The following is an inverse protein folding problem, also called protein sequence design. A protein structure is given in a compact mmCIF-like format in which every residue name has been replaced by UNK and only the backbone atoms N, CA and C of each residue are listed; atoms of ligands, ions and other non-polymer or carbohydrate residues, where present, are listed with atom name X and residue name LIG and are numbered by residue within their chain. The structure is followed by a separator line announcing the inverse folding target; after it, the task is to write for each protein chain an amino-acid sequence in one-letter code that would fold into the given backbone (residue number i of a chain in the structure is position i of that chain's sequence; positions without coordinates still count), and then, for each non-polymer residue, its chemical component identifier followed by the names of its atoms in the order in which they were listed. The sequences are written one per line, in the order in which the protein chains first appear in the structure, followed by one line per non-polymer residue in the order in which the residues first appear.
data_IF_640868524963
#
_entry.id   IF_640868524963
#
_cell.length_a   1.000
_cell.length_b   1.000
_cell.length_c   1.000
_cell.angle_alpha   90.00
_cell.angle_beta   90.00
_cell.angle_gamma   90.00
#
_symmetry.space_group_name_H-M   'P 1'
#
loop_
_entity.id
_entity.type
_entity.pdbx_description
1 polymer ?
#
# COMPACT_ATOMS: atom_id res chain seq x y z
N UNK A 1 -5.68 -9.87 5.93
CA UNK A 1 -5.20 -9.55 4.88
C UNK A 1 -3.85 -9.20 5.39
N UNK A 2 -2.80 -8.79 5.23
CA UNK A 2 -1.16 -8.04 5.67
C UNK A 2 -0.40 -7.45 4.24
N UNK A 3 0.24 -6.53 4.81
CA UNK A 3 1.19 -5.55 3.67
C UNK A 3 1.96 -5.92 4.60
N UNK A 4 3.50 -6.08 3.94
CA UNK A 4 5.10 -6.59 4.19
C UNK A 4 5.75 -6.37 3.09
N UNK A 5 7.28 -6.10 3.17
CA UNK A 5 8.15 -6.66 2.36
C UNK A 5 8.45 -7.84 2.14
N UNK A 6 7.90 -8.63 2.72
CA UNK A 6 8.77 -10.15 1.97
C UNK A 6 9.47 -10.69 3.29
N UNK A 7 10.03 -9.89 3.49
CA UNK A 7 11.92 -10.53 4.41
C UNK A 7 11.52 -11.55 4.90
N UNK A 8 10.59 -11.52 6.13
CA UNK A 8 10.27 -12.70 7.17
C UNK A 8 9.59 -13.25 6.63
N UNK A 9 8.87 -13.41 5.31
CA UNK A 9 7.40 -13.69 4.82
C UNK A 9 8.02 -15.95 4.83
N UNK A 10 9.01 -16.02 4.17
CA UNK A 10 9.60 -17.22 4.33
C UNK A 10 9.44 -17.82 5.92
N UNK A 11 9.61 -17.59 6.85
CA UNK A 11 9.66 -18.05 8.40
C UNK A 11 8.44 -18.17 8.71
N UNK A 12 7.12 -17.37 8.09
CA UNK A 12 5.96 -17.19 9.35
C UNK A 12 4.81 -17.56 8.27
N UNK A 13 4.96 -17.65 6.89
CA UNK A 13 4.15 -17.59 5.78
C UNK A 13 2.75 -18.75 6.31
N UNK A 14 3.35 -20.17 6.44
CA UNK A 14 2.97 -21.09 7.09
C UNK A 14 1.89 -20.77 7.89
N UNK A 15 2.34 -20.37 9.34
CA UNK A 15 2.17 -20.42 10.56
C UNK A 15 0.95 -18.51 10.31
N UNK A 16 1.35 -17.95 9.36
CA UNK A 16 -0.27 -17.22 9.43
C UNK A 16 -1.17 -17.33 8.65
N UNK A 17 -0.86 -18.20 7.55
CA UNK A 17 -1.58 -19.07 7.18
C UNK A 17 -3.33 -19.56 7.75
N UNK A 18 -2.14 -21.03 8.56
CA UNK A 18 -3.00 -21.21 9.47
C UNK A 18 -3.50 -20.76 10.84
N UNK A 19 -3.50 -19.28 11.23
CA UNK A 19 -3.79 -18.10 12.02
C UNK A 19 -5.13 -17.37 11.31
N UNK A 20 -5.52 -18.07 10.20
CA UNK A 20 -6.61 -17.54 9.04
C UNK A 20 -6.02 -16.61 8.12
N UNK A 21 -4.88 -16.31 8.25
CA UNK A 21 -4.45 -15.07 6.89
C UNK A 21 -4.73 -15.72 5.72
N UNK A 22 -5.75 -14.49 5.29
CA UNK A 22 -6.06 -15.20 3.69
C UNK A 22 -5.08 -14.76 2.12
N UNK A 23 -4.71 -13.62 2.38
CA UNK A 23 -3.83 -12.63 1.33
C UNK A 23 -2.91 -12.04 1.95
N UNK A 24 -1.89 -11.70 0.75
CA UNK A 24 -0.42 -10.48 0.98
C UNK A 24 -0.75 -9.50 0.22
N UNK A 25 0.27 -8.51 0.74
CA UNK A 25 0.39 -7.39 0.07
C UNK A 25 1.68 -7.36 0.09
N UNK A 26 3.14 -7.37 -0.88
CA UNK A 26 4.14 -7.31 -0.58
C UNK A 26 4.89 -6.02 -1.26
N UNK A 27 5.31 -5.12 -0.73
CA UNK A 27 5.80 -4.16 -1.01
C UNK A 27 7.02 -4.70 -1.71
N UNK A 28 7.66 -4.42 -2.93
CA UNK A 28 8.75 -4.86 -3.74
C UNK A 28 9.17 -3.61 -5.17
N UNK A 29 9.82 -2.79 -4.63
CA UNK A 29 10.44 -1.62 -5.74
C UNK A 29 11.34 -2.17 -6.55
N UNK A 30 12.11 -2.84 -6.37
CA UNK A 30 12.83 -3.32 -7.62
C UNK A 30 13.39 -4.78 -7.88
N UNK A 31 13.71 -5.33 -8.97
CA UNK A 31 13.62 -6.71 -8.92
C UNK A 31 14.98 -6.86 -9.26
N UNK A 32 16.20 -5.78 -8.88
CA UNK A 32 17.54 -5.68 -9.09
C UNK A 32 17.77 -5.06 -7.83
N UNK A 33 19.14 -6.43 -7.76
CA UNK A 33 19.90 -6.53 -6.04
C UNK A 33 20.27 -5.07 -5.70
N UNK A 34 21.29 -4.54 -6.23
CA UNK A 34 21.64 -3.09 -6.18
C UNK A 34 20.19 -2.12 -6.29
N UNK A 35 19.60 -1.62 -6.48
CA UNK A 35 18.70 -1.04 -6.47
C UNK A 35 18.08 -1.09 -5.79
N UNK A 36 17.10 -2.55 -5.45
CA UNK A 36 16.78 -2.83 -4.20
C UNK A 36 17.34 -2.79 -3.07
N UNK A 37 18.56 -2.85 -2.56
CA UNK A 37 19.22 -2.48 -1.28
C UNK A 37 19.47 -1.79 -0.82
N UNK A 38 19.50 -0.17 -1.97
CA UNK A 38 19.17 0.95 -2.11
C UNK A 38 18.41 1.48 -1.61
N UNK A 39 16.83 0.90 -2.34
CA UNK A 39 15.56 1.50 -1.72
C UNK A 39 15.65 0.66 -0.34
N UNK A 40 15.68 -0.21 -0.01
CA UNK A 40 15.56 -0.36 1.23
C UNK A 40 16.65 -0.22 2.80
N UNK A 41 17.48 0.14 2.09
CA UNK A 41 18.77 0.79 3.30
C UNK A 41 19.24 -0.39 3.16
N UNK A 42 19.66 -1.76 2.57
CA UNK A 42 20.18 -2.51 3.20
C UNK A 42 19.43 -3.91 3.19
N UNK A 43 18.02 -3.89 2.38
CA UNK A 43 17.16 -5.28 2.47
C UNK A 43 17.68 -6.20 1.62
N UNK A 44 17.38 -7.45 1.15
CA UNK A 44 17.80 -8.77 0.22
C UNK A 44 16.75 -9.07 -0.55
N UNK A 45 16.84 -8.97 -1.77
CA UNK A 45 15.95 -9.08 -2.42
C UNK A 45 15.79 -10.30 -2.77
N UNK A 46 16.74 -11.16 -2.51
CA UNK A 46 16.68 -12.72 -2.58
C UNK A 46 15.68 -13.15 -1.07
N UNK A 47 15.50 -12.74 -0.21
CA UNK A 47 14.75 -12.80 1.25
C UNK A 47 13.76 -12.39 0.16
N UNK A 48 13.30 -11.20 -0.26
CA UNK A 48 11.53 -11.15 -0.29
C UNK A 48 11.40 -12.09 -1.46
N UNK A 49 12.10 -12.27 -2.58
CA UNK A 49 11.15 -13.63 -3.38
C UNK A 49 11.48 -14.54 -2.92
N UNK A 50 12.46 -15.41 -1.76
CA UNK A 50 12.30 -16.74 -1.27
C UNK A 50 10.62 -16.13 -0.19
N UNK A 51 10.69 -15.06 -0.02
CA UNK A 51 9.05 -14.75 1.06
C UNK A 51 7.83 -15.13 -0.05
N UNK A 52 7.98 -14.36 -1.23
CA UNK A 52 6.81 -14.77 -2.12
C UNK A 52 6.33 -15.71 -2.59
N UNK A 53 7.78 -16.70 -2.91
CA UNK A 53 7.85 -18.05 -3.09
C UNK A 53 6.93 -19.01 -1.93
N UNK A 54 7.22 -18.75 -0.87
CA UNK A 54 6.31 -19.10 0.88
C UNK A 54 5.34 -18.64 0.56
N UNK A 55 5.27 -17.84 0.42
CA UNK A 55 3.38 -17.09 0.36
C UNK A 55 2.57 -17.93 -0.77
N UNK A 56 3.59 -17.99 -2.12
CA UNK A 56 2.34 -19.01 -3.26
C UNK A 56 1.91 -20.37 -2.74
N UNK A 57 3.61 -21.13 -2.21
CA UNK A 57 3.33 -22.32 -1.48
C UNK A 57 1.78 -22.70 -0.11
N UNK A 58 2.21 -22.11 0.78
CA UNK A 58 1.10 -21.66 1.93
C UNK A 58 -0.54 -21.17 1.17
N UNK A 59 -0.73 -20.65 0.22
CA UNK A 59 -1.62 -20.28 -0.36
C UNK A 59 -2.40 -19.18 -0.22
N UNK A 60 -1.35 -18.33 0.12
CA UNK A 60 -1.94 -17.24 0.77
C UNK A 60 -2.33 -16.10 -0.54
N UNK A 61 -3.34 -16.53 -0.96
CA UNK A 61 -3.78 -15.85 -2.48
C UNK A 61 -4.73 -15.14 -2.16
N UNK A 62 -5.22 -13.91 -3.35
CA UNK A 62 -4.50 -13.78 -4.06
C UNK A 62 -3.02 -12.70 -3.18
N UNK A 63 -1.76 -13.10 -4.21
CA UNK A 63 -0.56 -12.05 -3.90
C UNK A 63 -0.45 -10.75 -4.81
N UNK A 64 -0.28 -10.04 -3.94
CA UNK A 64 -0.38 -8.14 -4.82
C UNK A 64 1.42 -7.71 -4.37
N UNK A 65 1.86 -7.47 -5.40
CA UNK A 65 3.36 -6.78 -5.12
C UNK A 65 2.82 -5.08 -5.54
N UNK A 66 3.34 -4.31 -4.71
CA UNK A 66 3.38 -3.32 -4.59
C UNK A 66 4.90 -2.49 -5.12
N UNK A 67 4.58 -2.24 -6.46
CA UNK A 67 5.81 -1.47 -6.83
C UNK A 67 5.56 0.37 -6.88
N UNK A 68 6.00 1.14 -6.09
CA UNK A 68 5.94 2.61 -6.13
C UNK A 68 7.13 2.64 -7.21
N UNK A 69 6.44 3.46 -8.36
CA UNK A 69 8.03 3.69 -9.43
C UNK A 69 8.47 5.55 -9.60
N UNK A 70 9.61 5.45 -9.59
CA UNK A 70 10.25 6.43 -9.72
C UNK A 70 11.02 6.73 -10.74
N UNK A 71 10.99 8.02 -10.90
CA UNK A 71 12.13 8.45 -12.23
C UNK A 71 13.58 8.30 -11.98
N UNK A 72 14.10 7.81 -13.11
CA UNK A 72 15.38 7.24 -13.22
C UNK A 72 15.94 6.65 -11.86
N UNK A 73 15.40 6.08 -11.18
CA UNK A 73 15.92 4.67 -9.99
C UNK A 73 15.09 3.43 -10.58
N UNK A 74 13.87 2.88 -10.81
CA UNK A 74 13.03 1.91 -11.02
C UNK A 74 12.29 1.94 -12.01
N UNK A 75 12.41 2.91 -12.55
CA UNK A 75 10.85 2.81 -14.19
C UNK A 75 11.47 2.32 -15.68
N UNK A 76 12.81 1.70 -15.23
CA UNK A 76 13.29 1.01 -16.28
C UNK A 76 12.63 -0.58 -16.15
N UNK A 77 12.64 -0.94 -15.28
CA UNK A 77 11.84 -2.08 -14.48
C UNK A 77 10.40 -2.77 -14.84
N UNK A 78 9.80 -1.67 -15.10
CA UNK A 78 8.49 -2.16 -15.51
C UNK A 78 8.21 -2.78 -16.18
N UNK A 79 8.88 -3.53 -17.31
CA UNK A 79 8.70 -5.00 -18.45
C UNK A 79 9.17 -5.62 -17.75
N UNK A 80 10.33 -5.73 -16.46
CA UNK A 80 10.52 -7.13 -15.79
C UNK A 80 9.56 -7.48 -14.61
N UNK A 81 8.77 -6.72 -14.01
CA UNK A 81 7.43 -6.42 -13.09
C UNK A 81 6.52 -7.16 -14.42
N UNK A 82 6.24 -6.85 -15.39
CA UNK A 82 5.63 -7.14 -16.40
C UNK A 82 5.59 -8.91 -16.87
N UNK A 83 6.33 -8.76 -16.88
CA UNK A 83 7.16 -10.59 -17.10
C UNK A 83 6.49 -11.47 -15.98
N UNK A 84 6.97 -11.14 -14.87
CA UNK A 84 6.70 -11.21 -13.07
C UNK A 84 5.14 -11.86 -13.35
N UNK A 85 4.76 -10.92 -13.94
CA UNK A 85 2.97 -11.52 -13.97
C UNK A 85 2.35 -12.73 -15.16
N UNK A 86 3.05 -12.33 -15.79
CA UNK A 86 2.90 -13.66 -17.13
C UNK A 86 3.46 -14.27 -16.78
N UNK A 87 4.54 -14.94 -16.08
CA UNK A 87 4.68 -16.08 -15.38
C UNK A 87 4.16 -16.79 -14.31
N UNK A 88 3.95 -16.09 -13.47
CA UNK A 88 3.45 -16.33 -12.24
C UNK A 88 2.37 -15.37 -11.72
N UNK A 89 1.23 -16.33 -10.61
CA UNK A 89 -0.15 -15.89 -10.30
C UNK A 89 0.06 -14.64 -9.53
N UNK A 90 0.96 -13.44 -9.34
CA UNK A 90 0.71 -12.58 -9.29
C UNK A 90 0.47 -11.14 -9.46
N UNK A 91 -0.53 -10.47 -8.21
CA UNK A 91 -1.29 -9.16 -9.46
C UNK A 91 0.08 -8.21 -8.89
N UNK A 92 0.70 -7.63 -10.12
CA UNK A 92 1.18 -6.14 -9.82
C UNK A 92 0.73 -4.69 -9.48
N UNK A 93 1.40 -4.28 -9.13
CA UNK A 93 0.74 -3.19 -8.93
C UNK A 93 1.58 -1.99 -9.03
N UNK A 94 1.88 -0.97 -9.56
CA UNK A 94 2.42 -0.03 -10.17
C UNK A 94 1.42 1.49 -9.19
N UNK A 95 2.12 1.76 -8.51
CA UNK A 95 2.03 3.49 -7.77
C UNK A 95 2.51 4.03 -8.00
N UNK A 96 1.64 5.53 -8.30
CA UNK A 96 2.48 6.73 -8.34
C UNK A 96 3.04 6.74 -7.34
N UNK A 97 4.77 7.72 -7.33
CA UNK A 97 5.23 8.42 -6.19
C UNK A 97 4.46 9.40 -5.69
N UNK A 98 4.40 9.16 -4.64
CA UNK A 98 3.74 10.35 -3.53
C UNK A 98 4.60 11.18 -2.87
N UNK A 99 4.83 12.71 -2.72
CA UNK A 99 5.78 13.21 -2.14
C UNK A 99 5.71 13.41 -0.49
N UNK A 100 6.24 12.68 0.29
CA UNK A 100 6.20 12.23 1.42
C UNK A 100 7.48 12.63 2.05
N UNK A 101 7.76 13.81 3.22
CA UNK A 101 8.41 14.39 3.73
C UNK A 101 9.30 15.43 3.15
N UNK A 102 10.00 16.07 3.78
CA UNK A 102 11.00 18.06 3.01
C UNK A 102 11.84 17.33 2.33
N UNK A 103 12.38 16.56 2.19
CA UNK A 103 13.67 16.12 1.30
C UNK A 103 12.56 16.08 -0.32
N UNK A 104 11.86 15.12 0.01
CA UNK A 104 11.19 14.45 -1.04
C UNK A 104 10.62 15.34 -2.25
N UNK A 105 9.97 16.69 -1.13
CA UNK A 105 9.35 17.77 -2.15
C UNK A 105 9.97 18.18 -3.26
N UNK A 106 11.50 18.63 -2.44
CA UNK A 106 11.77 19.51 -4.11
C UNK A 106 12.59 18.77 -5.02
N UNK A 107 12.45 17.60 -4.80
CA UNK A 107 13.16 16.56 -5.88
C UNK A 107 11.51 15.40 -6.86
N UNK A 108 10.38 16.07 -6.35
CA UNK A 108 9.14 15.27 -6.80
C UNK A 108 9.02 14.94 -7.91
N UNK A 109 9.40 16.99 -9.02
CA UNK A 109 8.77 16.98 -10.59
C UNK A 109 9.55 16.28 -11.31
N UNK A 110 11.07 15.93 -10.55
CA UNK A 110 11.94 14.90 -11.57
C UNK A 110 11.71 13.85 -11.40
N UNK A 111 11.24 13.41 -10.31
CA UNK A 111 11.39 11.77 -9.92
C UNK A 111 9.79 11.10 -10.01
N UNK A 112 8.29 11.84 -10.56
CA UNK A 112 7.21 11.79 -10.77
C UNK A 112 7.27 10.87 -12.01
N UNK A 113 6.44 9.81 -12.15
CA UNK A 113 5.85 8.89 -13.43
C UNK A 113 4.60 9.16 -13.03
N UNK A 114 4.10 9.16 -14.11
CA UNK A 114 2.24 8.63 -14.62
C UNK A 114 1.80 8.05 -14.67
N UNK A 115 0.72 7.30 -14.37
CA UNK A 115 0.32 6.41 -14.40
C UNK A 115 -0.28 6.22 -16.30
N UNK A 116 -0.15 7.04 -16.51
CA UNK A 116 -0.72 7.41 -18.22
C UNK A 116 0.52 7.15 -18.70
N UNK A 117 1.62 7.70 -18.40
CA UNK A 117 2.90 7.53 -19.20
C UNK A 117 3.79 6.19 -19.39
N UNK A 118 3.29 5.24 -18.21
CA UNK A 118 3.72 3.94 -17.83
C UNK A 118 2.61 2.90 -18.92
N UNK A 119 1.18 2.95 -18.75
CA UNK A 119 0.18 2.45 -19.78
C UNK A 119 0.37 2.70 -21.14
N UNK A 120 0.72 3.96 -21.74
CA UNK A 120 1.15 3.98 -23.08
C UNK A 120 2.49 3.30 -23.20
N UNK A 121 3.70 3.40 -22.43
CA UNK A 121 4.83 2.33 -22.73
C UNK A 121 4.26 0.98 -22.65
N UNK A 122 3.03 0.35 -22.17
CA UNK A 122 2.54 -1.15 -22.16
C UNK A 122 2.31 -1.73 -22.90
N UNK A 123 1.46 -0.69 -23.14
CA UNK A 123 -0.04 -0.52 -24.67
C UNK A 123 0.75 -0.83 -26.03
N UNK A 124 1.95 -0.07 -26.21
CA UNK A 124 2.59 -0.86 -27.49
C UNK A 124 3.09 -2.10 -27.64
N UNK A 125 3.19 -2.49 -26.45
CA UNK A 125 3.98 -4.38 -26.57
C UNK A 125 2.86 -4.93 -26.03
N UNK A 126 1.77 -4.62 -25.36
CA UNK A 126 0.85 -6.18 -24.61
C UNK A 126 -0.80 -5.23 -25.47
N UNK A 127 -1.38 -6.50 -25.25
CA UNK A 127 -2.61 -6.39 -25.55
C UNK A 127 -3.02 -5.94 -23.97
N UNK A 128 -3.51 -4.97 -23.09
CA UNK A 128 -3.76 -4.88 -21.62
C UNK A 128 -5.40 -4.72 -21.97
N UNK A 129 -6.05 -5.48 -21.07
CA UNK A 129 -7.76 -5.94 -21.55
C UNK A 129 -7.75 -5.74 -19.68
N UNK A 130 -8.73 -4.55 -19.64
CA UNK A 130 -9.57 -4.09 -18.42
C UNK A 130 -10.15 -4.86 -17.68
N UNK A 131 -10.07 -5.49 -16.90
CA UNK A 131 -10.83 -6.35 -15.78
C UNK A 131 -11.28 -5.75 -14.30
N UNK A 132 -12.49 -6.09 -14.25
CA UNK A 132 -13.18 -6.00 -12.90
C UNK A 132 -12.84 -6.97 -11.88
N UNK A 133 -12.10 -6.41 -10.90
CA UNK A 133 -11.85 -7.58 -9.83
C UNK A 133 -13.17 -7.35 -8.53
N UNK A 134 -13.65 -8.22 -8.54
CA UNK A 134 -14.95 -8.73 -7.57
C UNK A 134 -13.78 -8.69 -6.07
N UNK A 135 -14.90 -7.59 -5.34
CA UNK A 135 -14.65 -7.04 -3.85
C UNK A 135 -12.52 -6.35 -4.15
N UNK A 136 -12.89 -5.74 -4.47
CA UNK A 136 -11.30 -5.03 -4.65
C UNK A 136 -11.42 -4.28 -3.69
N UNK A 137 -10.89 -3.91 -2.80
CA UNK A 137 -11.12 -3.11 -1.58
C UNK A 137 -10.02 -1.92 -2.09
N UNK A 138 -9.84 -1.10 -3.15
CA UNK A 138 -8.65 -0.65 -2.67
C UNK A 138 -8.71 -0.11 -4.70
N UNK A 139 -8.02 0.70 -5.07
CA UNK A 139 -8.25 2.19 -6.08
C UNK A 139 -7.44 1.64 -6.94
N UNK A 140 -6.90 0.38 -7.48
CA UNK A 140 -6.39 -0.19 -8.68
C UNK A 140 -7.28 -0.86 -9.57
N UNK A 141 -6.81 -0.01 -10.66
CA UNK A 141 -7.74 -0.62 -11.76
C UNK A 141 -6.21 -1.69 -12.46
N UNK A 142 -7.61 -2.54 -12.96
CA UNK A 142 -6.57 -3.95 -13.11
C UNK A 142 -6.50 -4.26 -14.42
N UNK A 143 -5.51 -5.25 -15.35
CA UNK A 143 -5.88 -5.35 -16.38
C UNK A 143 -4.68 -6.40 -16.66
N UNK A 144 -5.75 -7.40 -18.04
CA UNK A 144 -4.89 -8.51 -17.84
C UNK A 144 -4.01 -8.78 -19.38
N UNK A 145 -3.05 -9.04 -19.44
CA UNK A 145 -2.24 -9.23 -20.55
C UNK A 145 -2.86 -10.90 -21.17
N UNK A 146 -2.79 -10.87 -22.41
CA UNK A 146 -3.31 -12.14 -22.68
C UNK A 146 -2.15 -12.58 -22.57
N UNK A 147 -2.27 -14.48 -21.70
CA UNK A 147 -0.98 -15.73 -21.54
C UNK A 147 -0.77 -15.19 -20.27
N UNK A 148 -1.27 -14.42 -19.34
CA UNK A 148 -0.45 -14.09 -18.39
C UNK A 148 -1.60 -14.68 -17.36
N UNK A 149 -0.44 -15.38 -16.41
CA UNK A 149 -1.13 -16.35 -14.92
C UNK A 149 -1.49 -15.43 -14.05
N UNK A 150 -1.22 -13.81 -14.19
CA UNK A 150 -0.73 -12.46 -12.51
C UNK A 150 -1.99 -11.62 -13.50
N UNK A 151 -1.75 -10.38 -12.98
CA UNK A 151 -2.76 -9.29 -13.47
C UNK A 151 -1.72 -8.32 -13.41
N UNK A 152 -2.05 -7.07 -14.28
CA UNK A 152 -0.75 -5.75 -13.51
C UNK A 152 -2.05 -4.71 -13.15
N UNK A 153 -2.03 -3.98 -12.60
CA UNK A 153 -2.63 -3.17 -11.90
C UNK A 153 -2.23 -1.65 -11.63
N UNK A 154 -2.86 -0.31 -11.80
CA UNK A 154 -2.08 1.07 -11.67
C UNK A 154 -2.79 1.78 -10.61
N UNK A 155 -2.30 2.63 -10.21
CA UNK A 155 -2.90 2.95 -8.44
C UNK A 155 -2.45 4.24 -8.81
N UNK A 156 -3.48 5.34 -9.05
CA UNK A 156 -2.94 6.96 -9.21
C UNK A 156 -3.38 8.17 -8.08
N UNK A 157 -1.89 8.32 -7.53
CA UNK A 157 -2.34 8.43 -5.94
C UNK A 157 -2.63 10.15 -6.62
N UNK A 158 -1.73 11.01 -7.68
CA UNK A 158 -1.60 12.02 -7.57
C UNK A 158 -2.64 12.57 -8.65
N UNK A 159 -2.31 11.52 -10.11
CA UNK A 159 -3.13 12.39 -11.04
C UNK A 159 -4.58 11.80 -11.29
N UNK A 160 -5.15 11.34 -10.94
CA UNK A 160 -6.44 10.80 -10.65
C UNK A 160 -6.94 10.00 -8.90
N UNK A 161 -6.96 11.03 -8.11
CA UNK A 161 -7.40 10.73 -6.77
C UNK A 161 -8.40 10.08 -6.16
N UNK A 162 -8.75 9.02 -5.66
CA UNK A 162 -9.62 8.30 -5.52
C UNK A 162 -10.15 8.61 -3.96
N UNK A 163 -10.17 9.59 -3.51
CA UNK A 163 -10.52 10.52 -2.07
C UNK A 163 -12.43 10.29 -2.27
N UNK A 164 -12.71 10.48 -2.71
CA UNK A 164 -14.18 9.96 -2.88
C UNK A 164 -15.22 8.82 -3.02
N UNK A 165 -14.26 7.56 -3.34
CA UNK A 165 -14.62 6.47 -2.98
C UNK A 165 -13.91 6.35 -1.41
N UNK A 166 -13.00 6.56 -1.07
CA UNK A 166 -12.19 6.34 0.46
C UNK A 166 -12.91 6.09 1.47
N UNK A 167 -13.05 4.89 1.76
CA UNK A 167 -13.63 4.29 2.97
C UNK A 167 -12.86 3.67 4.12
N UNK A 168 -11.01 4.29 3.98
CA UNK A 168 -10.31 3.41 5.13
C UNK A 168 -10.25 5.13 6.27
N UNK A 169 -10.21 3.89 7.46
CA UNK A 169 -9.44 5.04 8.78
C UNK A 169 -8.34 3.81 8.93
N UNK A 170 -7.55 4.93 9.36
CA UNK A 170 -6.31 3.75 10.42
C UNK A 170 -6.14 4.29 11.48
N UNK A 171 -5.25 2.92 12.64
CA UNK A 171 -5.18 2.92 13.75
C UNK A 171 -3.39 2.87 13.37
N UNK A 172 -3.06 3.85 14.20
CA UNK A 172 -1.32 3.61 14.41
C UNK A 172 -0.91 3.08 15.35
N UNK A 173 0.32 3.00 15.07
CA UNK A 173 0.85 2.13 16.19
C UNK A 173 1.19 2.86 17.66
N UNK A 174 0.93 3.85 17.89
CA UNK A 174 0.87 4.85 18.86
C UNK A 174 -0.66 4.62 19.78
N UNK A 175 -1.20 4.26 18.76
CA UNK A 175 -2.90 4.13 18.93
C UNK A 175 -4.12 4.98 19.19
N UNK A 176 -3.75 6.03 17.81
CA UNK A 176 -4.61 6.88 17.03
C UNK A 176 -5.25 6.59 16.13
N UNK A 177 -6.23 6.94 16.21
CA UNK A 177 -7.13 6.77 14.77
C UNK A 177 -7.06 7.87 13.86
N UNK A 178 -6.42 7.92 12.86
CA UNK A 178 -6.00 9.21 11.54
C UNK A 178 -6.95 8.55 10.45
N UNK A 179 -8.40 9.52 10.12
CA UNK A 179 -9.13 9.60 9.38
C UNK A 179 -8.37 9.37 7.49
N UNK A 180 -7.59 10.25 7.37
CA UNK A 180 -6.42 10.40 6.67
C UNK A 180 -4.97 9.56 6.46
N UNK A 181 -4.20 8.93 5.37
CA UNK A 181 -3.58 9.07 5.28
C UNK A 181 -2.30 10.43 5.13
N UNK A 182 -2.67 11.01 4.45
CA UNK A 182 -2.63 12.89 4.31
C UNK A 182 -2.77 14.04 5.47
N UNK A 183 -3.57 13.49 6.58
CA UNK A 183 -3.92 14.31 7.80
C UNK A 183 -3.05 14.03 9.21
N UNK A 184 -2.67 15.28 9.68
CA UNK A 184 -2.15 15.13 11.21
C UNK A 184 -3.25 15.01 11.85
N UNK A 185 -4.31 15.46 11.71
CA UNK A 185 -5.45 15.21 12.54
C UNK A 185 -5.83 13.50 12.79
N UNK A 186 -5.25 13.43 14.19
CA UNK A 186 -6.04 12.30 15.05
C UNK A 186 -6.33 11.96 15.90
N UNK A 187 -7.47 10.71 16.13
CA UNK A 187 -7.89 10.71 17.59
C UNK A 187 -7.38 9.63 18.62
N UNK A 188 -6.69 10.41 19.87
CA UNK A 188 -6.43 8.87 20.91
C UNK A 188 -7.58 8.33 21.36
N UNK A 189 -7.18 6.99 20.35
CA UNK A 189 -7.91 5.95 21.16
C UNK A 189 -7.88 5.45 22.08
N UNK A 190 -6.47 4.90 22.49
CA UNK A 190 -6.06 3.94 23.03
C UNK A 190 -5.50 4.86 24.71
N UNK A 191 -5.81 6.06 24.78
CA UNK A 191 -5.24 7.03 26.03
C UNK A 191 -7.30 6.72 26.48
N UNK A 192 -8.56 7.00 25.99
CA UNK A 192 -10.00 6.84 26.38
C UNK A 192 -9.24 5.47 26.56
N UNK A 193 -9.50 4.25 25.83
CA UNK A 193 -9.66 2.98 26.13
C UNK A 193 -9.03 2.72 27.77
N UNK A 194 -7.67 3.02 28.18
CA UNK A 194 -7.51 2.88 29.04
C UNK A 194 -7.92 3.42 30.53
N UNK A 195 -8.03 4.68 30.04
CA UNK A 195 -8.34 5.15 30.77
C UNK A 195 -10.07 4.71 31.84
N UNK A 196 -11.27 4.53 30.70
CA UNK A 196 -12.18 3.67 30.88
C UNK A 196 -11.75 2.39 32.13
N UNK A 197 -10.69 1.87 31.13
CA UNK A 197 -9.87 0.27 31.93
C UNK A 197 -10.15 0.24 33.35
N UNK A 198 -9.58 1.60 33.93
CA UNK A 198 -9.20 1.92 34.79
C UNK A 198 -10.58 2.61 35.82
N UNK A 199 -11.36 3.30 35.72
CA UNK A 199 -12.38 3.88 36.06
C UNK A 199 -13.83 2.84 36.40
N UNK A 200 -13.95 1.88 35.49
CA UNK A 200 -15.06 1.19 35.15
C UNK A 200 -14.97 -0.09 35.13
N UNK A 201 -13.69 -0.81 36.18
CA UNK A 201 -13.31 -2.43 35.79
C UNK A 201 -14.20 -2.93 34.05
N UNK A 202 -13.80 -2.84 33.28
CA UNK A 202 -13.35 -3.35 32.12
C UNK A 202 -14.79 -3.73 31.56
N UNK A 203 -15.71 -2.62 31.33
CA UNK A 203 -17.41 -3.14 30.97
C UNK A 203 -16.99 -2.84 29.42
N UNK A 204 -17.49 -4.16 28.98
CA UNK A 204 -16.94 -4.19 27.80
C UNK A 204 -18.06 -4.17 26.99
N UNK A 205 -19.59 -3.43 27.29
CA UNK A 205 -20.10 -2.75 26.55
C UNK A 205 -20.36 -1.47 26.39
N UNK A 206 -19.41 -0.29 27.24
CA UNK A 206 -19.17 0.81 27.38
C UNK A 206 -18.19 1.03 26.87
N UNK A 207 -17.23 0.13 26.83
CA UNK A 207 -15.81 0.37 25.81
C UNK A 207 -16.22 -0.06 24.29
N UNK A 208 -17.91 -0.93 23.53
CA UNK A 208 -18.12 -1.01 22.75
C UNK A 208 -18.73 0.45 22.26
N UNK A 209 -19.17 1.02 23.30
CA UNK A 209 -19.59 2.49 22.58
C UNK A 209 -18.82 3.68 22.22
N UNK A 210 -17.87 3.52 23.25
CA UNK A 210 -16.75 4.78 23.38
C UNK A 210 -15.94 4.32 22.10
N UNK A 211 -15.52 3.21 21.56
CA UNK A 211 -15.13 2.99 20.34
C UNK A 211 -15.61 3.16 18.91
N UNK A 212 -17.01 3.09 19.42
CA UNK A 212 -17.81 3.54 18.13
C UNK A 212 -18.16 4.86 17.95
N UNK A 213 -18.08 5.63 19.13
CA UNK A 213 -18.37 7.15 19.21
C UNK A 213 -17.17 7.84 18.68
N UNK A 214 -15.80 7.18 18.72
CA UNK A 214 -14.32 7.61 18.47
C UNK A 214 -14.43 7.63 16.93
N UNK A 215 -14.78 6.26 16.63
CA UNK A 215 -14.79 6.12 15.05
C UNK A 215 -15.58 6.91 14.07
N UNK A 216 -16.78 7.44 14.76
CA UNK A 216 -17.52 9.02 14.60
C UNK A 216 -16.95 9.88 14.28
N UNK A 217 -16.71 10.49 15.24
CA UNK A 217 -15.52 11.19 14.85
C UNK A 217 -14.33 11.44 14.29
N UNK A 218 -13.85 10.13 13.89
CA UNK A 218 -12.37 10.09 12.98
C UNK A 218 -13.34 10.25 11.58
N UNK A 219 -14.40 9.09 11.43
CA UNK A 219 -14.96 9.98 10.13
C UNK A 219 -15.80 11.26 9.56
N UNK A 220 -15.77 12.01 10.64
CA UNK A 220 -16.55 13.50 10.18
C UNK A 220 -15.32 13.96 10.15
N UNK A 221 -14.18 13.87 10.93
CA UNK A 221 -12.83 14.54 10.36
C UNK A 221 -12.54 14.24 9.02
N UNK A 222 -12.73 13.18 8.23
CA UNK A 222 -11.93 12.78 7.19
C UNK A 222 -12.31 14.22 6.10
N UNK A 223 -11.33 14.20 5.52
CA UNK A 223 -11.28 15.49 4.68
C UNK A 223 -11.88 15.05 3.26
N UNK A 224 -12.60 15.79 2.75
CA UNK A 224 -13.24 15.16 1.29
C UNK A 224 -12.32 14.78 -0.10
N UNK A 225 -10.99 15.56 -0.04
CA UNK A 225 -9.56 15.08 -0.44
C UNK A 225 -8.54 15.29 -0.18
N UNK A 226 -7.54 15.03 -0.09
CA UNK A 226 -6.17 15.38 0.08
C UNK A 226 -5.99 16.06 -0.71
N UNK A 227 -5.22 17.51 -0.42
CA UNK A 227 -4.86 18.53 -0.60
C UNK A 227 -2.98 18.32 -1.38
N UNK A 228 -2.49 17.15 -1.65
CA UNK A 228 -1.43 16.68 -2.42
C UNK A 228 -1.52 16.79 -3.99
N UNK A 229 -1.00 17.73 -4.41
CA UNK A 229 -0.77 18.47 -5.76
C UNK A 229 0.63 18.90 -6.02
N UNK A 230 1.44 18.90 -7.56
CA UNK A 230 2.59 18.58 -7.94
C UNK A 230 2.77 20.33 -6.99
N UNK A 231 1.87 21.50 -7.38
CA UNK A 231 2.40 22.64 -6.52
C UNK A 231 2.43 23.33 -5.32
N UNK A 232 1.61 22.52 -4.21
CA UNK A 232 1.36 23.12 -3.05
C UNK A 232 1.36 21.82 -1.96
N UNK A 233 2.68 21.59 -1.43
CA UNK A 233 2.78 20.24 -0.62
C UNK A 233 2.73 20.84 0.62
N UNK A 234 1.80 21.37 1.06
CA UNK A 234 1.06 21.97 2.18
C UNK A 234 2.04 21.03 3.57
N UNK A 235 2.60 21.65 4.53
CA UNK A 235 3.85 20.42 5.10
C UNK A 235 3.58 19.21 5.83
N UNK A 236 3.30 18.14 5.12
CA UNK A 236 2.98 16.86 5.68
C UNK A 236 4.12 16.09 5.85
N UNK A 237 5.22 16.41 6.76
CA UNK A 237 6.53 15.71 7.41
C UNK A 237 6.04 14.91 8.45
N UNK A 238 5.77 13.75 7.35
CA UNK A 238 5.44 12.47 8.12
C UNK A 238 6.20 11.44 7.80
N UNK A 239 6.80 10.20 8.71
CA UNK A 239 7.15 9.33 7.65
C UNK A 239 6.05 8.09 7.44
N UNK A 240 5.59 7.42 6.38
CA UNK A 240 5.11 6.27 6.07
C UNK A 240 5.05 5.13 6.89
N UNK A 241 6.58 4.90 7.48
CA UNK A 241 6.34 3.74 8.53
C UNK A 241 5.85 4.26 10.05
N UNK A 242 5.79 5.15 10.30
CA UNK A 242 4.86 5.78 11.67
C UNK A 242 3.16 5.76 11.20
N UNK A 243 3.17 5.10 9.63
CA UNK A 243 1.44 5.01 9.86
C UNK A 243 0.77 3.50 9.51
N UNK A 244 1.71 3.03 9.55
CA UNK A 244 1.96 1.57 8.22
C UNK A 244 1.47 1.27 7.48
N UNK A 245 2.54 2.22 6.63
CA UNK A 245 2.86 2.43 5.18
C UNK A 245 4.39 1.67 5.05
#
# INVERSE_FOLDING_TARGET
SLTTNGFFLSEYAEKLKDAGLNRVNISLDSLQEEKYKRITRGGSLEKALKGIDSALKAGLLPIKINTVLIRGINDDEVEDFVRLALERPLNIRFIEFMPTGEEVINEFENKFISVQEIKEKLIKKYLLNPIKICNSNGPANYFRIKGAKGTVGFITALSQHFCETCNRIRLTSEGKLRPCLFSNKGIDIKKTIRKLARDKKNDRFLRKEIIKDKLKEAVKLKPVGHKLNIKNQENLSFHMSRIGG
#
